data_IF_216686048798
#
_entry.id   IF_216686048798
#
_cell.length_a   1.000
_cell.length_b   1.000
_cell.length_c   1.000
_cell.angle_alpha   90.00
_cell.angle_beta   90.00
_cell.angle_gamma   90.00
#
_symmetry.space_group_name_H-M   'P 1'
#
loop_
_entity.id
_entity.type
_entity.pdbx_description
1 polymer ?
#
# COMPACT_ATOMS: atom_id res chain seq x y z
N UNK A 1 7.46 18.65 -17.33
CA UNK A 1 8.44 17.53 -17.53
C UNK A 1 8.58 16.28 -16.36
N UNK A 2 7.94 15.46 -16.44
CA UNK A 2 7.73 14.20 -15.24
C UNK A 2 9.16 13.83 -15.11
N UNK A 3 9.76 13.79 -14.47
CA UNK A 3 11.15 12.91 -14.42
C UNK A 3 11.13 11.55 -14.89
N UNK A 4 12.05 11.00 -15.16
CA UNK A 4 12.09 9.13 -15.66
C UNK A 4 11.89 8.64 -14.34
N UNK A 5 12.50 8.72 -13.60
CA UNK A 5 11.88 8.44 -12.04
C UNK A 5 10.37 8.07 -11.52
N UNK A 6 9.47 8.90 -11.86
CA UNK A 6 8.37 9.31 -11.63
C UNK A 6 7.80 8.14 -12.57
N UNK A 7 7.77 8.53 -13.69
CA UNK A 7 7.46 7.46 -14.89
C UNK A 7 7.99 5.95 -14.54
N UNK A 8 8.94 5.55 -14.00
CA UNK A 8 9.26 3.87 -13.68
C UNK A 8 8.64 4.03 -12.14
N UNK A 9 8.71 4.84 -11.45
CA UNK A 9 7.56 4.31 -10.02
C UNK A 9 6.26 4.29 -10.18
N UNK A 10 5.44 5.22 -11.01
CA UNK A 10 4.10 5.21 -11.72
C UNK A 10 3.84 3.84 -12.28
N UNK A 11 4.68 3.37 -13.17
CA UNK A 11 4.50 2.04 -13.97
C UNK A 11 4.53 0.57 -13.01
N UNK A 12 5.82 0.48 -11.62
CA UNK A 12 5.27 -0.34 -10.87
C UNK A 12 4.17 -0.13 -9.76
N UNK A 13 3.67 0.42 -9.62
CA UNK A 13 2.11 0.67 -9.06
C UNK A 13 1.11 0.06 -10.03
N UNK A 14 1.39 0.12 -11.15
CA UNK A 14 0.35 -0.25 -12.01
C UNK A 14 0.54 -2.03 -12.42
N UNK A 15 1.69 -2.72 -12.10
CA UNK A 15 1.74 -3.78 -12.13
C UNK A 15 0.96 -4.90 -10.89
N UNK A 16 0.91 -3.87 -9.92
CA UNK A 16 0.27 -4.60 -8.85
C UNK A 16 -1.50 -4.90 -8.95
N UNK A 17 -1.93 -3.71 -9.37
CA UNK A 17 -3.45 -4.14 -10.25
C UNK A 17 -4.31 -5.40 -11.19
N UNK A 18 -2.76 -5.64 -12.11
CA UNK A 18 -3.54 -6.83 -13.01
C UNK A 18 -2.89 -7.87 -12.39
N UNK A 19 -2.39 -7.96 -11.19
CA UNK A 19 -3.08 -9.88 -10.52
C UNK A 19 -4.12 -9.42 -9.82
N UNK A 20 -5.14 -9.06 -9.57
CA UNK A 20 -6.35 -8.98 -8.53
C UNK A 20 -7.32 -9.54 -8.62
N UNK A 21 -7.03 -11.11 -9.49
CA UNK A 21 -7.95 -12.02 -9.25
C UNK A 21 -7.60 -13.26 -8.35
N UNK A 22 -6.67 -12.82 -8.07
CA UNK A 22 -5.79 -13.94 -6.91
C UNK A 22 -5.27 -13.09 -5.71
N UNK A 23 -5.52 -13.57 -4.38
CA UNK A 23 -4.73 -13.65 -3.26
C UNK A 23 -2.93 -13.03 -3.75
N UNK A 24 -2.36 -12.23 -3.16
CA UNK A 24 -1.44 -11.28 -3.35
C UNK A 24 -0.95 -11.87 -1.92
N UNK A 25 -0.03 -13.11 -1.76
CA UNK A 25 0.52 -13.45 -0.59
C UNK A 25 1.99 -12.29 -0.06
N UNK A 26 1.84 -12.41 1.22
CA UNK A 26 2.22 -10.95 1.96
C UNK A 26 4.04 -11.58 2.15
N UNK A 27 4.04 -13.06 1.95
CA UNK A 27 5.36 -13.73 2.74
C UNK A 27 6.52 -13.58 1.70
N UNK A 28 6.49 -12.05 0.52
CA UNK A 28 8.06 -11.85 0.19
C UNK A 28 8.19 -10.60 0.41
N UNK A 29 8.19 -10.07 1.52
CA UNK A 29 8.40 -9.03 2.22
C UNK A 29 9.04 -8.98 3.73
N UNK A 30 8.50 -10.41 4.13
CA UNK A 30 9.23 -10.47 5.61
C UNK A 30 9.68 -12.03 5.45
N UNK A 31 11.01 -12.26 5.00
CA UNK A 31 11.98 -13.00 5.08
C UNK A 31 13.67 -13.06 5.66
N UNK A 32 13.65 -12.18 7.03
CA UNK A 32 14.66 -11.93 7.26
C UNK A 32 15.15 -12.19 9.15
N UNK A 33 14.11 -13.55 9.49
CA UNK A 33 14.61 -13.88 10.70
C UNK A 33 13.46 -15.56 10.34
N UNK A 34 15.10 -15.75 10.64
CA UNK A 34 14.80 -17.74 10.75
C UNK A 34 13.56 -18.21 11.85
N UNK A 35 13.46 -19.12 11.58
CA UNK A 35 13.48 -20.61 12.14
C UNK A 35 12.37 -21.45 11.25
N UNK A 36 13.08 -22.65 10.71
CA UNK A 36 12.05 -23.85 10.54
C UNK A 36 10.92 -24.17 11.08
N UNK A 37 9.66 -24.15 10.87
CA UNK A 37 8.60 -24.96 11.48
C UNK A 37 7.70 -25.38 10.34
N UNK A 38 7.72 -27.02 10.48
CA UNK A 38 6.90 -27.73 9.36
C UNK A 38 5.49 -27.71 10.46
N UNK A 39 4.19 -26.58 9.61
CA UNK A 39 2.55 -26.96 10.04
C UNK A 39 2.16 -26.00 9.00
N UNK A 40 1.12 -25.81 8.31
CA UNK A 40 0.62 -25.13 7.15
C UNK A 40 0.42 -24.14 7.82
N UNK A 41 1.28 -23.16 6.63
CA UNK A 41 1.36 -22.27 6.32
C UNK A 41 0.24 -21.03 6.17
N UNK A 42 -0.45 -20.40 6.98
CA UNK A 42 -1.83 -19.55 6.66
C UNK A 42 -0.63 -18.32 5.96
N UNK A 43 -0.43 -17.87 5.01
CA UNK A 43 0.02 -16.75 4.36
C UNK A 43 -0.67 -15.80 4.95
N UNK A 44 -0.37 -15.11 5.49
CA UNK A 44 -0.90 -13.26 5.90
C UNK A 44 -1.53 -13.07 4.62
N UNK A 45 -2.80 -13.05 4.35
CA UNK A 45 -3.11 -12.87 2.97
C UNK A 45 -3.83 -11.22 2.91
N UNK A 46 -3.64 -10.18 2.02
CA UNK A 46 -4.25 -8.82 2.11
C UNK A 46 -5.19 -9.39 1.25
N UNK A 47 -6.39 -8.57 0.93
CA UNK A 47 -7.79 -9.12 0.98
C UNK A 47 -8.02 -7.66 0.13
N UNK A 48 -8.02 -7.17 -1.35
CA UNK A 48 -8.96 -6.51 -1.96
C UNK A 48 -10.57 -6.31 -1.13
N UNK A 49 -11.22 -7.32 -1.06
CA UNK A 49 -12.58 -7.56 -0.55
C UNK A 49 -12.83 -6.79 0.45
N UNK A 50 -11.83 -6.77 1.40
CA UNK A 50 -11.87 -6.11 2.86
C UNK A 50 -12.31 -4.61 2.00
N UNK A 51 -11.53 -3.76 1.07
CA UNK A 51 -11.36 -2.37 0.91
C UNK A 51 -13.10 -2.19 0.33
N UNK A 52 -13.38 -2.95 -0.72
CA UNK A 52 -14.88 -2.86 -0.89
C UNK A 52 -15.68 -2.61 0.00
N UNK A 53 -15.61 -4.12 1.28
CA UNK A 53 -16.47 -4.20 2.72
C UNK A 53 -16.37 -2.16 3.29
N UNK A 54 -15.26 -2.25 3.15
CA UNK A 54 -15.17 -0.33 4.11
C UNK A 54 -15.68 0.68 3.19
N UNK A 55 -15.53 0.64 2.01
CA UNK A 55 -16.08 1.55 1.43
C UNK A 55 -17.84 1.65 1.12
N UNK A 56 -18.23 0.03 0.94
CA UNK A 56 -20.24 -0.02 1.35
C UNK A 56 -20.56 0.18 2.72
N UNK A 57 -19.70 0.18 3.81
CA UNK A 57 -20.47 0.52 5.11
C UNK A 57 -19.82 2.08 5.44
N UNK A 58 -19.06 2.66 4.87
CA UNK A 58 -19.16 4.37 4.70
C UNK A 58 -19.68 5.13 3.39
N UNK A 59 -20.37 4.17 2.54
CA UNK A 59 -20.49 5.26 1.72
C UNK A 59 -21.57 6.12 1.70
N UNK A 60 -22.54 6.23 2.82
CA UNK A 60 -23.95 6.80 3.32
C UNK A 60 -23.59 7.59 4.70
N UNK A 61 -22.28 7.18 5.11
CA UNK A 61 -21.84 7.96 6.14
C UNK A 61 -21.39 8.96 6.07
N UNK A 62 -21.87 10.51 7.02
CA UNK A 62 -20.94 11.80 6.89
C UNK A 62 -19.46 11.36 7.27
N UNK A 63 -19.55 11.17 8.11
CA UNK A 63 -17.84 10.79 8.43
C UNK A 63 -17.25 9.46 8.32
N UNK A 64 -16.13 9.63 7.10
CA UNK A 64 -15.51 8.24 6.29
C UNK A 64 -14.38 8.16 6.91
N UNK A 65 -13.42 6.98 6.69
CA UNK A 65 -11.74 7.36 6.86
C UNK A 65 -11.43 6.92 5.59
N UNK A 66 -12.08 6.17 4.13
CA UNK A 66 -11.77 6.21 3.20
C UNK A 66 -12.71 7.45 2.64
N UNK A 67 -12.89 8.74 2.64
CA UNK A 67 -13.03 9.70 2.06
C UNK A 67 -12.70 9.64 0.59
N UNK A 68 -11.54 9.25 0.31
CA UNK A 68 -10.92 9.62 -1.03
C UNK A 68 -11.22 7.97 -1.97
N UNK A 69 -11.30 7.01 -0.95
CA UNK A 69 -12.10 5.59 -1.91
C UNK A 69 -13.56 5.75 -2.58
N UNK A 70 -13.34 5.71 -3.91
CA UNK A 70 -14.56 5.88 -5.26
C UNK A 70 -14.57 4.37 -5.56
N UNK A 71 -15.55 4.06 -6.17
CA UNK A 71 -16.25 3.42 -6.91
C UNK A 71 -14.97 3.22 -7.94
N UNK A 72 -14.56 4.02 -9.09
CA UNK A 72 -13.60 4.19 -10.40
C UNK A 72 -12.42 3.23 -9.56
N UNK A 73 -12.23 3.29 -8.14
CA UNK A 73 -10.61 3.05 -8.01
C UNK A 73 -10.86 1.64 -7.48
N UNK A 74 -11.88 1.43 -7.16
CA UNK A 74 -12.46 0.21 -6.22
C UNK A 74 -12.85 -0.81 -7.27
N UNK A 75 -13.11 -0.16 -8.55
CA UNK A 75 -13.70 -1.35 -9.90
C UNK A 75 -13.54 -0.47 -11.25
N UNK A 76 -12.56 -0.09 -11.24
CA UNK A 76 -11.75 0.49 -12.64
C UNK A 76 -12.00 -0.03 -13.77
N UNK A 77 -12.61 0.86 -14.86
CA UNK A 77 -12.26 0.03 -16.55
C UNK A 77 -11.05 -0.02 -17.01
N UNK A 78 -11.00 -0.81 -18.26
CA UNK A 78 -9.50 -1.22 -18.49
C UNK A 78 -9.11 -0.10 -18.97
N UNK A 79 -9.54 1.31 -19.00
CA UNK A 79 -8.99 2.70 -19.69
C UNK A 79 -8.79 3.71 -18.02
N UNK A 80 -9.50 3.21 -17.05
CA UNK A 80 -8.64 3.81 -15.89
C UNK A 80 -7.57 2.55 -14.87
N UNK A 81 -7.75 2.13 -15.32
CA UNK A 81 -6.70 0.99 -14.86
C UNK A 81 -5.39 2.07 -14.91
N UNK A 82 -5.32 2.44 -16.20
CA UNK A 82 -3.67 3.00 -16.31
C UNK A 82 -4.09 4.06 -15.58
N UNK A 83 -4.72 4.95 -14.75
CA UNK A 83 -4.59 5.83 -14.15
C UNK A 83 -4.10 5.74 -12.62
N UNK A 84 -2.68 6.26 -12.60
CA UNK A 84 -2.37 6.11 -11.19
C UNK A 84 -2.93 7.05 -9.84
N UNK A 85 -4.01 7.86 -10.52
CA UNK A 85 -4.43 8.72 -9.67
C UNK A 85 -5.75 7.82 -8.67
N UNK A 86 -6.40 6.88 -9.53
CA UNK A 86 -7.06 6.32 -8.69
C UNK A 86 -6.24 4.75 -7.65
N UNK A 87 -5.23 4.91 -8.50
CA UNK A 87 -4.35 3.67 -7.28
C UNK A 87 -3.89 4.08 -6.07
N UNK A 88 -3.19 5.50 -6.47
CA UNK A 88 -3.24 6.57 -5.19
C UNK A 88 -4.70 6.72 -4.18
N UNK A 89 -5.84 6.67 -4.65
CA UNK A 89 -6.96 6.58 -3.93
C UNK A 89 -7.06 5.26 -2.93
N UNK A 90 -6.34 4.55 -3.49
CA UNK A 90 -6.69 2.84 -2.19
C UNK A 90 -5.76 2.81 -1.87
N UNK A 91 -4.34 3.34 -1.93
CA UNK A 91 -3.23 3.61 -0.90
C UNK A 91 -3.34 4.38 -0.12
N UNK A 92 -4.06 4.95 0.11
CA UNK A 92 -4.51 6.53 0.89
C UNK A 92 -3.87 6.22 2.58
N UNK A 93 -3.16 6.91 2.90
CA UNK A 93 -2.50 6.85 4.12
C UNK A 93 -3.91 6.96 5.20
N UNK A 94 -4.81 7.27 5.55
CA UNK A 94 -6.08 7.11 6.48
C UNK A 94 -6.92 5.66 6.06
N UNK A 95 -6.46 5.15 4.70
CA UNK A 95 -7.15 3.50 4.98
C UNK A 95 -7.09 2.43 6.00
N UNK A 96 -5.55 2.40 6.36
CA UNK A 96 -5.16 1.21 7.25
C UNK A 96 -6.08 1.81 8.74
N UNK A 97 -6.13 3.14 9.19
CA UNK A 97 -6.88 3.15 10.35
C UNK A 97 -8.26 3.30 10.31
N UNK A 98 -8.92 3.25 8.75
CA UNK A 98 -10.12 2.79 8.98
C UNK A 98 -10.18 1.56 8.59
N UNK A 99 -9.43 1.11 8.14
CA UNK A 99 -9.84 -0.70 8.24
C UNK A 99 -9.84 -1.31 9.67
N UNK A 100 -8.83 -0.72 10.46
CA UNK A 100 -8.70 -1.36 11.72
C UNK A 100 -9.94 -1.04 12.55
N UNK A 101 -10.05 0.35 13.18
CA UNK A 101 -11.42 0.73 13.15
C UNK A 101 -13.05 0.12 12.83
N UNK A 102 -13.03 0.10 11.83
CA UNK A 102 -14.61 -0.64 10.80
C UNK A 102 -14.41 -2.17 10.68
N UNK A 103 -13.16 -2.76 10.39
CA UNK A 103 -12.81 -3.87 10.49
C UNK A 103 -12.83 -4.91 11.91
N UNK A 104 -12.83 -4.38 12.80
CA UNK A 104 -12.83 -5.06 14.23
C UNK A 104 -13.98 -4.88 14.68
N UNK A 105 -14.75 -3.51 14.34
CA UNK A 105 -16.14 -3.37 14.29
C UNK A 105 -17.42 -4.35 13.95
N UNK A 106 -17.17 -4.47 12.38
CA UNK A 106 -17.71 -5.48 11.61
C UNK A 106 -16.65 -6.81 11.16
N UNK A 107 -16.28 -6.93 11.80
CA UNK A 107 -15.17 -8.28 11.65
C UNK A 107 -15.24 -8.82 10.40
N UNK A 108 -14.77 -7.48 9.37
CA UNK A 108 -14.04 -7.85 8.48
C UNK A 108 -13.04 -9.31 7.90
N UNK A 109 -13.30 -9.74 7.04
CA UNK A 109 -11.65 -10.87 7.13
C UNK A 109 -10.13 -10.07 6.41
N UNK A 110 -9.54 -10.45 7.07
CA UNK A 110 -8.03 -10.07 7.09
C UNK A 110 -7.76 -8.42 6.51
N UNK A 111 -8.89 -7.84 8.11
CA UNK A 111 -8.45 -5.88 7.57
C UNK A 111 -7.35 -5.90 8.24
N UNK A 112 -6.54 -6.54 9.08
CA UNK A 112 -5.45 -6.23 9.72
C UNK A 112 -4.25 -6.26 8.22
N UNK A 113 -3.91 -7.48 7.73
CA UNK A 113 -3.01 -7.87 6.90
C UNK A 113 -2.95 -6.80 5.65
N UNK A 114 -4.52 -6.77 5.14
CA UNK A 114 -4.87 -5.32 4.62
C UNK A 114 -4.66 -3.90 4.78
N UNK A 115 -4.26 -4.02 5.95
CA UNK A 115 -4.05 -2.65 6.54
C UNK A 115 -2.68 -2.41 6.83
N UNK A 116 -1.62 -3.67 7.00
CA UNK A 116 -0.31 -4.04 7.12
C UNK A 116 0.43 -3.69 5.08
N UNK A 117 -0.07 -4.55 4.52
CA UNK A 117 -0.27 -4.20 3.26
C UNK A 117 -0.03 -2.95 2.51
N UNK A 118 -0.96 -2.04 3.33
CA UNK A 118 -1.51 -0.80 2.29
C UNK A 118 -0.28 0.12 3.14
N UNK A 119 0.20 0.11 4.23
CA UNK A 119 1.18 0.60 4.78
C UNK A 119 2.97 0.54 4.26
N UNK A 120 2.93 -0.91 3.91
CA UNK A 120 4.14 -1.10 3.09
C UNK A 120 3.70 -0.34 1.70
N UNK A 121 3.21 -0.06 0.73
CA UNK A 121 3.17 0.45 0.02
C UNK A 121 3.36 1.69 -0.11
N UNK A 122 2.58 2.55 1.19
CA UNK A 122 2.73 3.87 0.77
C UNK A 122 4.31 4.31 1.78
N UNK A 123 4.76 3.45 2.43
CA UNK A 123 6.19 3.45 3.13
C UNK A 123 6.92 3.53 1.87
N UNK A 124 7.01 2.25 0.96
CA UNK A 124 7.46 2.15 -0.43
C UNK A 124 7.57 3.52 -0.93
N UNK A 125 6.00 3.68 -1.74
CA UNK A 125 5.53 4.89 -2.40
C UNK A 125 6.32 6.12 -1.81
N UNK A 126 6.69 6.45 -0.41
CA UNK A 126 6.89 7.67 0.49
C UNK A 126 8.77 7.85 -0.28
N UNK A 127 9.21 6.81 -0.01
CA UNK A 127 11.23 6.48 -0.44
C UNK A 127 10.80 6.89 -1.66
N UNK A 128 10.55 6.13 -3.06
CA UNK A 128 10.62 6.17 -4.18
C UNK A 128 10.79 7.81 -4.98
N UNK A 129 9.27 8.16 -4.72
CA UNK A 129 8.79 9.47 -4.98
C UNK A 129 9.01 10.72 -4.54
N UNK A 130 10.29 11.08 -3.98
CA UNK A 130 10.80 12.02 -2.93
C UNK A 130 10.67 13.10 -4.24
N UNK A 131 10.32 13.93 -4.05
CA UNK A 131 10.18 15.12 -5.54
C UNK A 131 11.24 16.40 -5.52
N UNK A 132 11.63 16.51 -3.84
CA UNK A 132 12.20 17.75 -3.22
C UNK A 132 12.64 17.46 -2.22
N UNK A 133 14.48 17.87 -2.53
CA UNK A 133 15.34 18.00 -0.92
C UNK A 133 15.03 17.61 0.09
N UNK A 134 13.74 18.65 0.38
CA UNK A 134 13.00 19.41 1.72
C UNK A 134 11.49 18.49 2.07
N UNK A 135 10.61 17.64 0.88
CA UNK A 135 10.02 17.12 1.38
C UNK A 135 9.41 16.65 2.70
N UNK A 136 10.54 15.34 2.55
CA UNK A 136 10.68 14.84 4.44
C UNK A 136 10.63 15.74 5.43
N UNK A 137 11.28 17.02 5.16
CA UNK A 137 11.44 17.71 6.23
C UNK A 137 10.12 18.52 6.75
N UNK A 138 9.35 19.16 5.46
CA UNK A 138 8.37 19.71 5.77
C UNK A 138 7.09 18.78 6.20
N UNK A 139 7.30 17.37 6.23
CA UNK A 139 6.38 16.63 6.59
C UNK A 139 6.57 15.84 7.39
N UNK A 140 8.11 16.28 8.22
CA UNK A 140 8.31 15.68 9.27
C UNK A 140 7.98 14.04 9.11
N UNK A 141 8.40 13.48 7.76
CA UNK A 141 8.62 12.24 7.63
C UNK A 141 9.78 11.86 6.95
N UNK A 142 10.51 10.98 7.81
CA UNK A 142 12.58 10.44 7.24
C UNK A 142 11.68 9.59 5.43
N UNK A 143 10.93 9.09 5.53
CA UNK A 143 10.85 7.82 4.31
C UNK A 143 10.95 9.18 3.15
N UNK A 144 10.38 10.34 3.47
CA UNK A 144 10.35 11.12 2.14
C UNK A 144 11.54 12.12 2.21
N UNK A 145 12.78 11.75 3.03
CA UNK A 145 13.90 12.51 2.60
C UNK A 145 14.39 11.95 1.14
N UNK A 146 15.34 12.79 0.85
CA UNK A 146 16.24 12.02 -0.27
C UNK A 146 17.14 10.81 0.32
N UNK A 147 16.97 10.11 -0.64
CA UNK A 147 17.82 8.38 -0.22
C UNK A 147 19.56 8.77 -0.30
N UNK A 148 20.35 8.56 0.56
CA UNK A 148 21.88 8.43 1.06
C UNK A 148 22.46 7.06 0.42
N UNK A 149 23.32 7.79 -0.44
CA UNK A 149 23.70 5.85 -0.85
C UNK A 149 24.42 5.46 0.83
N UNK A 150 24.34 5.54 1.89
CA UNK A 150 24.57 4.73 3.31
C UNK A 150 23.98 3.55 3.28
N UNK A 151 24.42 2.14 3.17
CA UNK A 151 24.16 0.75 3.69
C UNK A 151 23.45 0.87 4.89
N UNK A 152 23.98 1.91 6.05
CA UNK A 152 23.04 1.99 7.00
C UNK A 152 21.58 2.73 7.12
N UNK A 153 21.13 3.11 6.15
CA UNK A 153 20.31 3.62 5.74
C UNK A 153 18.92 2.80 5.86
N UNK A 154 18.10 2.68 6.75
CA UNK A 154 16.72 2.14 6.91
C UNK A 154 16.06 1.65 5.52
N UNK A 155 15.73 2.91 5.14
CA UNK A 155 15.38 3.01 4.02
C UNK A 155 15.92 2.15 2.61
N UNK A 156 16.86 2.10 2.76
CA UNK A 156 17.44 0.95 1.84
C UNK A 156 17.39 -0.18 1.88
N UNK A 157 17.38 -0.72 2.96
CA UNK A 157 17.20 -2.31 3.72
C UNK A 157 15.75 -2.31 3.54
N UNK A 158 14.67 -1.75 3.94
CA UNK A 158 13.58 -1.86 3.37
C UNK A 158 13.00 -2.24 2.14
N UNK A 159 13.59 -1.33 0.98
CA UNK A 159 13.61 -1.63 -0.43
C UNK A 159 14.54 -2.54 -1.08
N UNK A 160 15.59 -3.16 -0.53
CA UNK A 160 15.83 -4.29 -0.93
C UNK A 160 15.02 -5.52 -0.53
N UNK A 161 14.41 -5.72 0.98
CA UNK A 161 13.45 -6.67 1.05
C UNK A 161 12.08 -6.66 0.54
N UNK A 162 12.07 -5.39 -0.34
CA UNK A 162 10.42 -5.53 -0.86
C UNK A 162 10.57 -6.27 -2.75
N UNK A 163 12.46 -6.57 -2.90
CA UNK A 163 12.64 -6.61 -4.45
C UNK A 163 12.57 -8.18 -4.72
N UNK A 164 12.89 -8.98 -3.81
CA UNK A 164 13.17 -10.81 -3.51
C UNK A 164 11.69 -11.18 -3.17
#
# INVERSE_FOLDING_TARGET
METISEKSSEDCIKNVEDNNDNIVSVDNIIDGCNSKSNNNIDFNTASFKTLKLLYEIEKNSIIKYGYNLSLKALEPSNLEKQNVKLVLKIFNKFIPEGLMKQGEKFQFPNYKETAEYIKIINRWWDIVNVKTPFIGIRENNVYKKPLTSSETDERYKFLDGCLY
#
